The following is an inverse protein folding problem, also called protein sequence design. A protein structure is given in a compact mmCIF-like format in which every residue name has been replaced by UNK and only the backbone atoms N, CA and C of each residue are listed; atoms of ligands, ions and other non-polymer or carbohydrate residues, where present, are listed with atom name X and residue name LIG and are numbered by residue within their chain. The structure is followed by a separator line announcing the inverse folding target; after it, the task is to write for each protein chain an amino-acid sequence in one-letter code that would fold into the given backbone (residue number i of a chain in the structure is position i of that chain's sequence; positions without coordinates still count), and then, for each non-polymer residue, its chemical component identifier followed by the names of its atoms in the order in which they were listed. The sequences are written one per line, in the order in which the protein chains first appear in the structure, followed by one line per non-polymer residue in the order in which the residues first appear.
data_IF_935057608045
#
_entry.id   IF_935057608045
#
_cell.length_a   1.000
_cell.length_b   1.000
_cell.length_c   1.000
_cell.angle_alpha   90.00
_cell.angle_beta   90.00
_cell.angle_gamma   90.00
#
_symmetry.space_group_name_H-M   'P 1'
#
loop_
_entity.id
_entity.type
_entity.pdbx_description
1 polymer ?
#
# COMPACT_ATOMS: atom_id res chain seq x y z
N UNK A 1 -3.49 19.42 -22.31
CA UNK A 1 -4.70 18.88 -22.09
C UNK A 1 -4.94 17.36 -22.15
N UNK A 2 -4.24 16.38 -22.97
CA UNK A 2 -4.58 14.59 -23.08
C UNK A 2 -3.36 14.04 -22.16
N UNK A 3 -2.31 15.10 -22.00
CA UNK A 3 -1.19 14.14 -21.24
C UNK A 3 -1.63 14.24 -19.57
N UNK A 4 -2.49 15.48 -19.29
CA UNK A 4 -2.64 15.30 -17.80
C UNK A 4 -3.65 14.53 -17.68
N UNK A 5 -4.74 14.52 -18.50
CA UNK A 5 -5.59 13.28 -17.96
C UNK A 5 -5.48 11.84 -18.26
N UNK A 6 -3.99 11.37 -19.18
CA UNK A 6 -3.55 10.05 -19.21
C UNK A 6 -3.20 9.54 -17.71
N UNK A 7 -2.05 11.12 -17.25
CA UNK A 7 -1.96 10.13 -16.25
C UNK A 7 -2.91 10.46 -14.80
N UNK A 8 -4.00 11.27 -14.86
CA UNK A 8 -4.97 10.89 -13.84
C UNK A 8 -5.50 9.81 -14.06
N UNK A 9 -6.15 9.28 -15.07
CA UNK A 9 -6.51 7.91 -15.48
C UNK A 9 -5.89 6.56 -14.60
N UNK A 10 -4.45 6.87 -15.28
CA UNK A 10 -3.53 5.96 -14.75
C UNK A 10 -2.88 6.05 -12.87
N UNK A 11 -3.10 6.74 -12.48
CA UNK A 11 -3.17 7.14 -10.84
C UNK A 11 -4.53 6.63 -10.24
N UNK A 12 -5.76 6.48 -11.05
CA UNK A 12 -7.04 6.39 -10.73
C UNK A 12 -7.30 4.88 -10.88
N UNK A 13 -6.41 4.28 -11.90
CA UNK A 13 -5.94 2.85 -12.09
C UNK A 13 -5.20 2.14 -10.67
N UNK A 14 -3.89 2.66 -10.78
CA UNK A 14 -3.00 2.62 -9.42
C UNK A 14 -4.15 2.30 -7.85
N UNK A 15 -4.66 3.37 -7.81
CA UNK A 15 -5.33 3.68 -6.51
C UNK A 15 -6.55 2.56 -6.64
N UNK A 16 -7.10 1.88 -7.68
CA UNK A 16 -8.44 0.92 -7.58
C UNK A 16 -7.72 0.01 -7.64
N UNK A 17 -6.80 -0.77 -8.02
CA UNK A 17 -6.00 -1.78 -7.91
C UNK A 17 -5.65 -1.78 -5.88
N UNK A 18 -4.88 -0.85 -5.50
CA UNK A 18 -4.51 -0.80 -4.10
C UNK A 18 -6.12 -1.05 -3.60
N UNK A 19 -6.85 -0.33 -3.39
CA UNK A 19 -8.05 -0.45 -2.63
C UNK A 19 -8.86 -1.81 -3.12
N UNK A 20 -8.31 -2.16 -4.05
CA UNK A 20 -9.25 -3.69 -4.17
C UNK A 20 -8.64 -4.60 -3.71
N UNK A 21 -7.33 -4.64 -3.59
CA UNK A 21 -6.50 -4.97 -2.43
C UNK A 21 -6.79 -5.24 -1.39
N UNK A 22 -7.19 -3.96 -0.66
CA UNK A 22 -7.40 -4.04 0.60
C UNK A 22 -9.08 -4.80 1.41
N UNK A 23 -9.71 -4.56 0.31
CA UNK A 23 -11.05 -4.93 0.17
C UNK A 23 -10.89 -6.49 0.48
N UNK A 24 -10.40 -7.28 -0.48
CA UNK A 24 -10.19 -8.44 -0.21
C UNK A 24 -9.72 -8.96 0.63
N UNK A 25 -8.41 -8.33 1.11
CA UNK A 25 -7.61 -8.86 2.66
C UNK A 25 -8.79 -8.33 3.60
N UNK A 26 -9.89 -7.61 3.62
CA UNK A 26 -10.62 -7.19 4.99
C UNK A 26 -12.03 -8.24 4.56
N UNK A 27 -12.17 -8.74 3.53
CA UNK A 27 -12.85 -9.81 3.41
C UNK A 27 -12.53 -10.95 3.71
N UNK A 28 -11.20 -11.37 3.53
CA UNK A 28 -10.44 -12.38 4.30
C UNK A 28 -10.87 -13.12 5.39
N UNK A 29 -9.90 -11.39 6.61
CA UNK A 29 -10.29 -11.62 7.65
C UNK A 29 -11.53 -11.67 8.14
N UNK A 30 -12.57 -11.19 7.73
CA UNK A 30 -14.03 -11.02 8.17
C UNK A 30 -14.24 -12.60 8.01
N UNK A 31 -14.10 -13.45 6.82
CA UNK A 31 -14.55 -14.44 6.37
C UNK A 31 -14.08 -15.80 7.52
N UNK A 32 -12.69 -15.32 7.77
CA UNK A 32 -11.57 -16.32 8.75
C UNK A 32 -12.48 -16.12 9.87
N UNK A 33 -12.93 -14.80 10.36
CA UNK A 33 -13.64 -14.51 11.76
C UNK A 33 -14.89 -15.69 11.79
N UNK A 34 -15.41 -15.13 10.81
CA UNK A 34 -17.04 -15.80 10.37
C UNK A 34 -17.31 -17.29 10.81
N UNK A 35 -16.00 -18.07 10.05
CA UNK A 35 -15.61 -19.44 10.42
C UNK A 35 -15.40 -19.72 11.77
N UNK A 36 -14.20 -19.21 12.32
CA UNK A 36 -13.84 -19.15 13.77
C UNK A 36 -14.91 -19.17 14.80
N UNK A 37 -15.76 -18.24 14.50
CA UNK A 37 -17.30 -18.46 15.21
C UNK A 37 -17.88 -18.95 15.32
N UNK A 38 -18.22 -19.86 14.10
CA UNK A 38 -19.07 -20.50 13.79
C UNK A 38 -18.53 -22.22 14.20
N UNK A 39 -17.40 -22.66 14.40
CA UNK A 39 -16.49 -23.25 14.70
C UNK A 39 -16.86 -23.25 16.36
N UNK A 40 -16.66 -22.30 17.13
CA UNK A 40 -16.40 -22.13 18.57
C UNK A 40 -17.91 -22.79 18.89
N UNK A 41 -18.99 -21.84 18.21
CA UNK A 41 -20.37 -22.21 18.49
C UNK A 41 -20.49 -23.38 18.51
N UNK A 42 -20.06 -23.92 17.23
CA UNK A 42 -20.24 -25.96 17.01
C UNK A 42 -19.61 -26.42 18.09
N UNK A 43 -18.82 -26.07 18.61
CA UNK A 43 -17.84 -26.77 19.70
C UNK A 43 -18.88 -26.99 21.20
N UNK A 44 -19.23 -25.25 21.26
CA UNK A 44 -19.90 -24.94 22.67
C UNK A 44 -21.52 -25.53 22.55
N UNK A 45 -22.23 -25.67 21.83
CA UNK A 45 -23.23 -26.73 21.48
C UNK A 45 -23.23 -27.84 21.80
N UNK A 46 -22.24 -28.84 20.99
CA UNK A 46 -21.44 -30.30 21.22
C UNK A 46 -21.36 -30.37 22.88
N UNK A 47 -21.21 -29.36 23.71
CA UNK A 47 -20.58 -29.55 25.12
C UNK A 47 -21.89 -29.87 25.79
N UNK A 48 -22.76 -29.08 25.36
CA UNK A 48 -24.33 -28.65 25.99
C UNK A 48 -24.96 -29.73 25.54
N UNK A 49 -24.41 -30.61 24.49
CA UNK A 49 -25.93 -31.47 24.24
C UNK A 49 -24.98 -33.04 24.53
N UNK A 50 -23.52 -33.45 24.97
CA UNK A 50 -23.17 -34.81 25.23
C UNK A 50 -23.50 -35.16 26.27
N UNK A 51 -24.25 -34.49 27.23
CA UNK A 51 -23.76 -34.39 28.80
C UNK A 51 -24.48 -35.85 29.27
N UNK A 52 -24.67 -36.78 28.60
CA UNK A 52 -25.52 -38.34 29.02
C UNK A 52 -24.93 -39.46 28.03
N UNK A 53 -24.43 -39.31 26.89
CA UNK A 53 -24.19 -40.42 25.99
C UNK A 53 -23.20 -40.11 25.70
N UNK A 54 -21.20 -40.78 26.14
CA UNK A 54 -19.98 -40.39 25.25
C UNK A 54 -19.82 -41.12 23.90
N UNK A 55 -20.52 -40.46 23.39
CA UNK A 55 -20.03 -41.36 21.49
C UNK A 55 -19.71 -40.42 20.70
N UNK A 56 -18.03 -40.33 20.78
CA UNK A 56 -17.12 -39.40 20.04
C UNK A 56 -17.17 -39.84 18.67
N UNK A 57 -18.11 -39.52 17.97
CA UNK A 57 -18.12 -39.32 16.47
C UNK A 57 -18.24 -38.20 16.06
N UNK A 58 -16.97 -37.59 16.59
CA UNK A 58 -16.70 -36.10 15.99
C UNK A 58 -15.73 -35.59 14.51
N UNK A 59 -16.26 -36.51 13.97
CA UNK A 59 -16.20 -35.85 12.32
C UNK A 59 -16.11 -34.52 11.69
N UNK A 60 -14.96 -33.94 12.03
CA UNK A 60 -15.24 -32.67 11.54
C UNK A 60 -14.85 -33.37 10.06
N UNK A 61 -15.46 -32.88 9.16
CA UNK A 61 -15.49 -32.92 8.02
C UNK A 61 -14.14 -32.33 7.25
N UNK A 62 -13.57 -33.81 6.96
CA UNK A 62 -11.98 -33.52 6.17
C UNK A 62 -11.90 -32.13 5.40
N UNK A 63 -11.20 -31.37 6.32
CA UNK A 63 -10.94 -29.87 5.68
C UNK A 63 -10.13 -30.22 4.38
N UNK A 64 -10.09 -29.26 3.39
CA UNK A 64 -8.87 -28.88 2.79
C UNK A 64 -7.47 -28.79 3.10
N UNK A 65 -6.52 -29.38 3.36
CA UNK A 65 -5.09 -28.66 3.65
C UNK A 65 -4.68 -27.54 3.73
N UNK A 66 -5.48 -26.72 2.28
CA UNK A 66 -5.30 -25.90 1.91
C UNK A 66 -6.20 -24.37 2.61
N UNK A 67 -7.03 -25.04 2.89
CA UNK A 67 -8.48 -23.98 3.64
C UNK A 67 -7.72 -24.23 5.17
N UNK A 68 -7.55 -25.11 5.87
CA UNK A 68 -6.35 -24.86 6.92
C UNK A 68 -5.37 -24.39 7.34
N UNK A 69 -4.54 -24.32 6.24
CA UNK A 69 -3.38 -23.29 5.87
C UNK A 69 -3.76 -21.79 6.20
N UNK A 70 -5.03 -21.39 5.49
CA UNK A 70 -5.00 -20.21 5.22
C UNK A 70 -5.94 -19.92 6.34
N UNK A 71 -7.03 -20.64 7.54
CA UNK A 71 -7.19 -20.32 8.50
C UNK A 71 -6.19 -20.33 9.87
N UNK A 72 -5.18 -21.23 9.43
CA UNK A 72 -3.94 -20.76 10.54
C UNK A 72 -3.13 -19.97 10.29
N UNK A 73 -3.02 -19.19 8.94
CA UNK A 73 -2.22 -18.06 8.64
C UNK A 73 -2.41 -16.51 9.32
N UNK A 74 -1.61 -15.99 10.11
CA UNK A 74 -1.84 -14.94 10.80
C UNK A 74 -2.25 -13.71 9.53
N UNK A 75 -3.23 -12.96 10.46
CA UNK A 75 -3.57 -11.50 9.99
C UNK A 75 -2.78 -10.83 9.15
N UNK A 76 -0.95 -10.67 9.43
CA UNK A 76 0.02 -9.87 8.59
C UNK A 76 0.60 -11.03 7.80
N UNK A 77 0.47 -11.89 7.93
CA UNK A 77 0.94 -12.83 6.66
C UNK A 77 0.02 -12.95 5.49
N UNK A 78 -1.07 -12.25 5.23
CA UNK A 78 -1.98 -11.84 4.57
C UNK A 78 -1.28 -10.45 3.37
N UNK A 79 -1.11 -11.01 2.19
CA UNK A 79 -0.85 -10.44 1.42
C UNK A 79 -1.15 -9.16 1.29
N UNK A 80 -0.63 -7.97 0.88
CA UNK A 80 -0.09 -6.51 1.49
C UNK A 80 0.22 -5.59 0.39
N UNK A 81 -0.01 -4.74 -0.26
CA UNK A 81 0.72 -3.35 -1.02
C UNK A 81 1.71 -3.05 -0.77
N UNK A 82 1.82 -3.07 0.81
CA UNK A 82 3.27 -3.09 1.33
C UNK A 82 4.07 -3.59 1.19
N UNK A 83 3.89 -5.00 0.86
CA UNK A 83 5.02 -6.43 0.96
C UNK A 83 4.97 -6.13 -0.77
N UNK A 84 5.07 -5.30 -1.37
CA UNK A 84 5.60 -5.54 -2.91
C UNK A 84 6.95 -5.13 -3.11
N UNK A 85 7.73 -5.58 -3.06
CA UNK A 85 8.90 -5.96 -3.41
C UNK A 85 9.22 -4.33 -4.06
N UNK A 86 9.94 -3.20 -2.89
CA UNK A 86 10.41 -2.13 -3.75
C UNK A 86 11.87 -2.41 -4.89
N UNK A 87 11.58 -2.05 -5.86
CA UNK A 87 11.97 -2.71 -7.43
C UNK A 87 13.22 -2.29 -6.94
N UNK A 88 14.37 -2.90 -6.90
CA UNK A 88 16.44 -2.97 -6.90
C UNK A 88 16.24 -1.29 -7.01
N UNK A 89 17.33 -0.83 -6.62
CA UNK A 89 17.74 0.71 -6.40
C UNK A 89 18.38 0.24 -7.45
N UNK A 90 18.43 1.03 -8.77
CA UNK A 90 19.17 0.45 -9.74
C UNK A 90 20.52 0.95 -9.68
N UNK A 91 21.51 -0.18 -9.04
CA UNK A 91 23.24 0.60 -8.73
C UNK A 91 23.72 0.24 -10.73
N UNK A 92 23.91 1.71 -10.52
CA UNK A 92 24.32 1.47 -11.97
C UNK A 92 25.85 0.97 -11.77
N UNK A 93 26.51 0.46 -12.99
CA UNK A 93 27.47 -0.18 -13.08
C UNK A 93 28.71 0.44 -13.09
N UNK A 94 29.02 1.23 -12.79
CA UNK A 94 30.00 3.18 -12.95
C UNK A 94 30.73 3.53 -12.22
N UNK A 95 30.15 3.53 -10.79
CA UNK A 95 30.94 4.60 -9.54
C UNK A 95 31.40 3.62 -8.65
N UNK A 96 31.96 2.35 -8.34
CA UNK A 96 32.53 1.10 -7.78
C UNK A 96 33.58 1.72 -8.52
N UNK A 97 34.64 1.53 -8.31
CA UNK A 97 36.22 1.50 -9.00
C UNK A 97 36.21 0.28 -8.81
N UNK A 98 35.86 -0.56 -10.05
CA UNK A 98 36.51 -1.86 -10.49
C UNK A 98 37.55 -2.18 -10.45
N UNK A 99 38.75 -2.18 -9.65
CA UNK A 99 40.03 -3.06 -9.81
C UNK A 99 39.82 -3.74 -10.46
N UNK A 100 40.26 -2.79 -12.21
CA UNK A 100 40.29 -3.89 -13.32
C UNK A 100 41.48 -4.90 -12.46
N UNK A 101 40.91 -5.96 -12.32
CA UNK A 101 41.64 -7.12 -12.15
C UNK A 101 41.89 -7.89 -13.56
N UNK A 102 43.11 -7.78 -13.83
CA UNK A 102 44.00 -8.38 -15.32
C UNK A 102 43.84 -9.76 -15.04
N UNK A 103 42.42 -10.55 -14.62
CA UNK A 103 42.36 -11.98 -15.46
C UNK A 103 41.79 -12.22 -16.88
N UNK A 104 42.69 -12.77 -17.53
CA UNK A 104 42.51 -13.41 -18.59
C UNK A 104 41.61 -14.35 -18.52
N UNK A 105 40.62 -14.35 -18.89
CA UNK A 105 39.14 -15.32 -18.01
C UNK A 105 37.76 -15.07 -19.60
N UNK A 106 38.74 -15.90 -21.08
CA UNK A 106 38.09 -15.53 -21.83
C UNK A 106 36.50 -15.85 -22.22
N UNK A 107 35.72 -15.56 -21.21
CA UNK A 107 34.52 -16.68 -20.74
C UNK A 107 33.23 -15.82 -20.74
N UNK A 108 33.09 -13.90 -20.68
CA UNK A 108 31.39 -14.06 -20.73
C UNK A 108 31.27 -12.77 -21.30
N UNK A 109 31.27 -12.89 -22.36
CA UNK A 109 30.38 -12.21 -23.37
C UNK A 109 28.98 -11.68 -23.94
N UNK A 110 27.95 -12.76 -23.19
CA UNK A 110 26.54 -13.20 -23.50
C UNK A 110 25.79 -12.11 -22.89
N UNK A 111 26.37 -11.54 -21.34
CA UNK A 111 25.24 -10.59 -20.77
C UNK A 111 25.71 -9.54 -20.97
N UNK A 112 26.68 -9.10 -22.28
CA UNK A 112 26.41 -7.41 -22.56
C UNK A 112 25.07 -7.11 -23.40
N UNK A 113 24.79 -8.27 -24.57
CA UNK A 113 24.24 -8.27 -25.74
C UNK A 113 22.76 -7.93 -25.46
N UNK A 114 22.39 -8.20 -24.18
CA UNK A 114 20.63 -7.83 -23.82
C UNK A 114 20.60 -6.46 -23.33
N UNK A 115 21.42 -5.99 -22.51
CA UNK A 115 21.38 -4.29 -22.31
C UNK A 115 21.38 -4.04 -23.25
N UNK A 116 21.69 -3.69 -24.17
CA UNK A 116 21.10 -3.07 -25.91
C UNK A 116 20.12 -2.47 -26.08
N UNK A 117 19.06 -3.10 -26.09
CA UNK A 117 17.70 -2.78 -26.18
C UNK A 117 17.45 -2.00 -26.14
N UNK A 118 17.40 -1.34 -25.25
CA UNK A 118 16.94 -0.56 -24.31
C UNK A 118 17.33 0.95 -24.96
N UNK A 119 18.22 1.17 -25.85
CA UNK A 119 18.85 2.43 -26.71
C UNK A 119 19.21 3.25 -25.58
N UNK A 120 19.91 2.99 -24.74
CA UNK A 120 20.58 3.37 -23.37
C UNK A 120 21.70 3.67 -23.54
N UNK A 121 22.85 4.06 -24.36
CA UNK A 121 24.04 4.09 -24.06
C UNK A 121 25.01 4.29 -22.42
N UNK A 122 25.27 3.52 -22.12
CA UNK A 122 25.72 3.20 -20.78
C UNK A 122 27.30 3.11 -20.80
N UNK A 123 27.99 2.96 -22.04
CA UNK A 123 29.60 3.49 -22.20
C UNK A 123 29.65 5.08 -21.95
N UNK A 124 28.90 5.88 -22.67
CA UNK A 124 28.65 7.13 -22.35
C UNK A 124 28.43 7.82 -21.26
N UNK A 125 27.52 7.01 -20.29
CA UNK A 125 27.19 7.24 -18.86
C UNK A 125 28.58 7.14 -17.76
N UNK A 126 29.12 6.30 -18.33
CA UNK A 126 30.36 5.92 -17.27
C UNK A 126 31.41 6.70 -17.44
N UNK A 127 31.87 7.78 -18.52
CA UNK A 127 32.74 8.52 -18.65
C UNK A 127 33.22 9.67 -17.71
N UNK A 128 34.18 9.89 -17.15
CA UNK A 128 34.82 10.63 -17.06
C UNK A 128 33.97 12.39 -16.82
N UNK A 129 33.40 12.73 -16.14
CA UNK A 129 33.01 14.25 -16.53
C UNK A 129 33.42 15.36 -16.85
N UNK A 130 35.01 15.01 -16.06
CA UNK A 130 36.34 16.27 -16.16
C UNK A 130 37.21 15.72 -17.67
N UNK A 131 36.63 14.76 -18.60
CA UNK A 131 37.35 14.53 -19.67
C UNK A 131 36.15 14.87 -20.85
N UNK A 132 35.01 15.21 -20.61
CA UNK A 132 34.08 15.32 -21.21
C UNK A 132 33.92 16.54 -22.23
N UNK A 133 33.66 16.84 -23.31
CA UNK A 133 33.07 17.63 -23.65
C UNK A 133 31.61 18.56 -23.75
N UNK A 134 31.19 19.66 -23.38
CA UNK A 134 30.19 19.91 -23.02
C UNK A 134 29.11 19.64 -23.89
N UNK A 135 29.05 18.89 -25.38
CA UNK A 135 28.00 18.26 -26.01
C UNK A 135 28.20 17.10 -25.51
N UNK A 136 29.21 16.47 -25.22
CA UNK A 136 29.09 15.36 -24.27
C UNK A 136 28.16 15.04 -23.75
N UNK A 137 27.94 15.73 -22.25
CA UNK A 137 28.04 16.37 -21.07
C UNK A 137 26.26 16.50 -21.18
N UNK A 138 25.58 17.07 -22.44
CA UNK A 138 24.21 17.07 -22.69
C UNK A 138 23.59 15.80 -23.24
N UNK A 139 24.87 15.02 -24.22
CA UNK A 139 24.25 13.57 -24.59
C UNK A 139 23.94 12.86 -22.96
N UNK A 140 25.13 13.02 -22.02
CA UNK A 140 25.18 12.27 -20.95
C UNK A 140 23.55 12.76 -20.27
N UNK A 141 23.36 14.08 -19.88
CA UNK A 141 22.22 14.20 -19.46
C UNK A 141 20.89 13.64 -20.30
N UNK A 142 20.79 13.80 -21.20
CA UNK A 142 19.86 13.13 -22.32
C UNK A 142 19.32 11.42 -21.76
N UNK A 143 20.78 10.99 -21.99
CA UNK A 143 20.78 9.48 -21.14
C UNK A 143 20.06 9.18 -19.96
N UNK A 144 21.08 10.33 -18.78
CA UNK A 144 20.67 9.96 -17.69
C UNK A 144 18.56 10.03 -17.59
N UNK A 145 18.33 10.76 -18.44
CA UNK A 145 16.82 11.31 -18.37
C UNK A 145 15.93 10.58 -19.27
N UNK A 146 16.70 9.48 -20.07
CA UNK A 146 15.73 8.50 -20.64
C UNK A 146 15.69 7.13 -19.74
N UNK A 147 17.13 6.90 -19.42
CA UNK A 147 17.22 5.63 -18.31
C UNK A 147 16.29 5.96 -17.26
N UNK A 148 15.96 7.47 -16.61
CA UNK A 148 15.12 7.57 -14.93
C UNK A 148 14.01 7.34 -16.09
N UNK A 149 13.50 7.72 -16.84
CA UNK A 149 11.92 7.54 -17.86
C UNK A 149 11.57 6.24 -17.65
N UNK A 150 12.69 5.80 -18.57
CA UNK A 150 12.46 4.22 -18.32
C UNK A 150 12.22 3.86 -17.12
N UNK A 151 12.89 3.78 -16.28
CA UNK A 151 12.88 2.85 -15.05
C UNK A 151 11.90 3.19 -14.29
N UNK A 152 10.90 4.21 -14.15
CA UNK A 152 9.51 4.91 -14.06
C UNK A 152 8.95 4.20 -14.29
N UNK A 153 8.50 4.01 -15.70
CA UNK A 153 7.95 3.38 -16.25
C UNK A 153 7.65 1.66 -15.57
N UNK A 154 8.94 1.10 -16.17
CA UNK A 154 9.08 -0.01 -15.59
C UNK A 154 8.50 -0.55 -14.03
N UNK A 155 9.04 0.58 -13.50
CA UNK A 155 8.62 0.43 -11.85
C UNK A 155 6.97 0.40 -11.44
N UNK A 156 6.42 1.45 -12.27
CA UNK A 156 4.93 1.24 -12.82
C UNK A 156 4.35 0.32 -13.22
N UNK A 157 5.02 -0.44 -14.08
CA UNK A 157 4.38 -1.64 -14.86
C UNK A 157 4.27 -2.62 -14.23
N UNK A 158 5.42 -2.97 -13.40
CA UNK A 158 5.70 -4.23 -12.58
C UNK A 158 4.90 -3.71 -11.20
N UNK A 159 4.74 -2.62 -10.62
CA UNK A 159 3.83 -2.42 -9.67
C UNK A 159 2.38 -3.00 -10.16
N UNK A 160 1.70 -2.71 -11.24
CA UNK A 160 0.51 -3.05 -11.04
C UNK A 160 0.44 -4.41 -11.36
N UNK A 161 1.66 -4.93 -12.32
CA UNK A 161 1.55 -6.28 -12.65
C UNK A 161 0.86 -7.11 -11.49
N UNK A 162 2.22 -6.79 -10.34
CA UNK A 162 2.21 -7.80 -8.92
C UNK A 162 0.88 -7.14 -8.32
N UNK A 163 0.16 -6.11 -8.72
CA UNK A 163 -0.94 -6.01 -7.60
C UNK A 163 -2.28 -6.89 -8.33
N UNK A 164 -2.08 -6.90 -9.52
CA UNK A 164 -3.19 -7.76 -10.26
C UNK A 164 -2.98 -8.82 -9.93
N UNK A 165 -2.00 -9.77 -9.75
CA UNK A 165 -1.89 -10.85 -9.29
C UNK A 165 -1.87 -11.36 -8.03
N UNK A 166 -1.71 -9.95 -7.02
CA UNK A 166 -2.16 -10.11 -5.49
C UNK A 166 -3.65 -10.34 -5.87
N UNK A 167 -4.21 -9.51 -6.43
CA UNK A 167 -5.98 -9.59 -6.31
C UNK A 167 -6.06 -11.04 -7.18
N UNK A 168 -5.75 -11.07 -7.72
CA UNK A 168 -6.28 -12.91 -8.26
C UNK A 168 -6.15 -13.96 -6.98
N UNK A 169 -4.55 -13.86 -6.59
CA UNK A 169 -4.49 -14.45 -5.63
C UNK A 169 -5.69 -14.83 -4.36
N UNK A 170 -5.68 -13.81 -3.93
CA UNK A 170 -6.74 -13.02 -2.66
C UNK A 170 -7.79 -13.55 -3.13
N UNK A 171 -8.39 -12.98 -4.37
CA UNK A 171 -9.79 -13.69 -4.82
C UNK A 171 -9.92 -14.86 -4.95
N UNK A 172 -9.04 -16.38 -5.39
CA UNK A 172 -8.73 -17.73 -4.95
C UNK A 172 -8.98 -18.25 -3.70
N UNK A 173 -8.35 -17.26 -3.03
CA UNK A 173 -8.57 -18.17 -1.57
C UNK A 173 -9.53 -17.50 -0.90
N UNK A 174 -10.13 -15.99 -0.72
CA UNK A 174 -11.49 -15.63 -0.60
C UNK A 174 -12.60 -16.68 -0.99
N UNK A 175 -12.99 -17.29 -2.32
CA UNK A 175 -13.63 -18.45 -2.83
C UNK A 175 -13.46 -20.02 -2.14
N UNK A 176 -12.05 -20.30 -1.66
CA UNK A 176 -12.09 -21.63 -0.55
C UNK A 176 -12.85 -21.17 0.26
N UNK A 177 -12.14 -20.22 1.07
CA UNK A 177 -12.93 -19.96 2.55
C UNK A 177 -14.55 -19.85 2.43
N UNK A 178 -14.93 -18.75 1.53
CA UNK A 178 -16.55 -18.81 1.62
C UNK A 178 -17.44 -20.70 1.06
N UNK A 179 -16.46 -21.13 0.29
CA UNK A 179 -16.96 -22.38 -0.12
C UNK A 179 -16.82 -23.26 1.26
N UNK A 180 -15.72 -23.14 2.34
CA UNK A 180 -15.65 -23.82 3.32
C UNK A 180 -16.64 -23.46 4.16
N UNK A 181 -16.39 -21.97 4.37
CA UNK A 181 -17.80 -21.45 5.46
C UNK A 181 -19.11 -22.01 4.77
N UNK A 182 -19.36 -21.88 3.62
CA UNK A 182 -21.07 -22.37 3.66
C UNK A 182 -21.16 -23.99 4.09
N UNK A 183 -19.69 -25.11 3.64
CA UNK A 183 -20.01 -26.33 3.84
C UNK A 183 -20.29 -26.04 5.93
N UNK A 184 -19.62 -26.02 6.23
CA UNK A 184 -19.68 -25.59 8.00
C UNK A 184 -21.09 -24.96 8.51
N UNK A 185 -22.04 -24.07 7.53
CA UNK A 185 -23.06 -23.65 7.57
C UNK A 185 -24.34 -25.04 7.50
N UNK A 186 -23.87 -25.79 6.22
CA UNK A 186 -24.79 -26.75 5.74
C UNK A 186 -24.53 -27.93 6.82
N UNK A 187 -23.77 -28.51 7.39
CA UNK A 187 -23.67 -29.09 8.55
C UNK A 187 -24.22 -28.70 10.02
N UNK A 188 -24.79 -27.62 10.18
CA UNK A 188 -26.03 -27.10 11.21
C UNK A 188 -27.24 -28.38 10.85
N UNK A 189 -27.67 -29.26 11.46
CA UNK A 189 -29.02 -29.96 10.68
C UNK A 189 -30.42 -28.83 11.33
N UNK A 190 -31.01 -28.77 10.05
CA UNK A 190 -32.38 -28.51 10.47
C UNK A 190 -32.69 -28.36 11.69
N UNK A 191 -32.94 -27.60 12.88
CA UNK A 191 -33.26 -27.73 13.87
C UNK A 191 -34.58 -28.36 13.66
N UNK A 192 -34.76 -30.22 13.79
CA UNK A 192 -35.85 -30.41 13.67
C UNK A 192 -36.77 -30.09 14.70
N UNK A 193 -37.77 -29.42 13.94
CA UNK A 193 -39.53 -28.54 14.96
C UNK A 193 -39.86 -29.69 15.68
N UNK A 194 -38.45 -30.25 16.13
CA UNK A 194 -39.53 -31.34 17.32
C UNK A 194 -39.49 -30.89 18.45
N UNK A 195 -40.21 -30.16 18.55
CA UNK A 195 -41.56 -29.89 19.81
C UNK A 195 -41.29 -30.49 20.93
N UNK A 196 -39.91 -29.92 21.66
CA UNK A 196 -39.25 -30.25 23.01
C UNK A 196 -39.91 -29.31 23.36
N UNK A 197 -40.97 -28.93 23.58
CA UNK A 197 -41.29 -27.36 24.61
C UNK A 197 -40.42 -27.27 25.91
N UNK A 198 -39.28 -26.71 26.13
CA UNK A 198 -38.47 -26.39 27.23
C UNK A 198 -39.29 -25.30 27.97
N UNK A 199 -40.39 -25.96 28.71
CA UNK A 199 -41.18 -24.77 29.44
C UNK A 199 -40.41 -25.04 30.82
N UNK A 200 -39.10 -24.19 30.83
CA UNK A 200 -38.86 -24.26 32.48
C UNK A 200 -38.84 -22.39 32.18
N UNK A 201 -39.44 -22.45 32.93
CA UNK A 201 -39.18 -20.78 33.92
C UNK A 201 -38.59 -20.76 34.69
N UNK A 202 -37.37 -20.31 34.50
CA UNK A 202 -36.44 -20.17 35.64
C UNK A 202 -36.06 -19.29 35.91
N UNK A 203 -36.99 -18.30 36.25
CA UNK A 203 -37.24 -16.46 36.67
C UNK A 203 -36.09 -16.56 37.72
N UNK A 204 -35.09 -15.60 37.39
CA UNK A 204 -33.92 -14.87 37.97
C UNK A 204 -34.69 -14.03 39.35
N UNK A 205 -34.25 -14.66 40.36
CA UNK A 205 -33.92 -14.10 41.51
C UNK A 205 -33.29 -12.94 41.33
N UNK A 206 -34.13 -11.56 41.55
CA UNK A 206 -33.09 -10.12 40.97
C UNK A 206 -32.27 -10.00 42.51
N UNK A 207 -30.95 -9.54 42.41
CA UNK A 207 -30.15 -8.88 43.22
C UNK A 207 -30.22 -7.53 44.02
N UNK A 208 -30.79 -8.01 44.79
CA UNK A 208 -31.15 -6.44 46.36
C UNK A 208 -29.48 -6.36 46.43
N UNK A 209 -30.08 -5.10 46.32
CA UNK A 209 -28.90 -3.83 46.35
C UNK A 209 -28.58 -3.61 47.87
N UNK A 210 -27.24 -3.99 48.95
CA UNK A 210 -26.55 -3.31 49.47
C UNK A 210 -25.81 -2.66 49.17
N UNK A 211 -25.21 -1.07 49.80
CA UNK A 211 -24.02 -0.58 50.16
C UNK A 211 -23.51 -1.18 51.02
N UNK A 212 -22.51 -0.02 51.30
CA UNK A 212 -21.40 -0.19 52.57
C UNK A 212 -20.43 -0.87 52.80
N UNK A 213 -19.08 -0.60 52.69
CA UNK A 213 -18.54 -0.08 53.38
C UNK A 213 -16.67 0.36 53.85
N UNK A 214 -15.70 0.40 54.07
CA UNK A 214 -14.63 0.87 54.19
C UNK A 214 -12.89 0.06 54.37
N UNK A 215 -12.15 0.40 53.80
CA UNK A 215 -11.04 0.71 54.45
C UNK A 215 -10.13 -0.41 54.80
N UNK A 216 -8.82 -0.69 54.36
CA UNK A 216 -7.47 -0.56 54.49
C UNK A 216 -6.69 -1.39 53.81
N UNK A 217 -5.63 -0.85 53.61
CA UNK A 217 -4.00 -0.65 53.96
C UNK A 217 -3.12 -2.07 54.28
N UNK A 218 -2.61 -2.73 53.04
CA UNK A 218 -1.22 -3.58 53.44
C UNK A 218 -0.30 -2.96 52.43
N UNK A 219 0.54 -2.16 52.33
CA UNK A 219 2.09 -2.63 51.35
C UNK A 219 2.43 -3.91 51.58
N UNK A 220 2.69 -4.51 50.07
CA UNK A 220 4.34 -5.38 50.04
C UNK A 220 4.49 -5.40 48.73
N UNK A 221 5.84 -5.18 48.29
CA UNK A 221 6.38 -5.38 46.77
C UNK A 221 6.62 -6.41 46.23
N UNK A 222 6.01 -6.78 45.36
CA UNK A 222 6.93 -7.36 44.13
C UNK A 222 6.08 -7.53 42.59
N UNK A 223 7.14 -7.98 41.69
CA UNK A 223 6.58 -8.20 40.38
C UNK A 223 5.80 -7.63 39.14
N UNK A 224 6.59 -6.75 38.16
CA UNK A 224 6.39 -6.57 36.83
C UNK A 224 5.32 -7.70 36.26
N UNK A 225 3.97 -7.09 36.33
CA UNK A 225 3.31 -7.55 35.38
C UNK A 225 3.18 -6.01 34.05
N UNK A 226 3.44 -5.62 33.15
CA UNK A 226 2.91 -5.11 32.10
C UNK A 226 1.46 -5.38 31.52
N UNK A 227 0.44 -5.19 32.01
CA UNK A 227 -0.84 -5.42 31.82
C UNK A 227 -1.24 -4.16 30.73
N UNK A 228 -1.98 -4.79 29.72
CA UNK A 228 -2.38 -4.08 28.45
C UNK A 228 -3.31 -3.09 28.53
N UNK A 229 -3.41 -2.57 30.34
CA UNK A 229 -4.58 -1.42 30.44
C UNK A 229 -4.13 0.17 30.53
N UNK A 230 -3.02 0.23 30.59
CA UNK A 230 -2.46 1.51 30.98
C UNK A 230 -1.86 2.44 29.73
N UNK A 231 -2.56 1.79 28.55
CA UNK A 231 -2.07 2.52 27.04
C UNK A 231 -2.92 3.45 26.80
N UNK A 232 -4.39 3.83 27.57
CA UNK A 232 -5.82 4.72 27.22
C UNK A 232 -4.75 5.56 28.39
N UNK A 233 -4.77 5.73 29.70
CA UNK A 233 -4.34 6.68 30.53
C UNK A 233 -2.92 7.16 29.76
N UNK A 234 -2.10 6.17 29.21
CA UNK A 234 -0.52 6.76 28.36
C UNK A 234 -0.77 8.12 27.23
N UNK A 235 -2.10 7.65 26.86
CA UNK A 235 -2.37 8.63 25.31
C UNK A 235 -3.31 9.55 26.04
N UNK A 236 -3.93 9.47 27.19
CA UNK A 236 -4.77 10.49 27.62
C UNK A 236 -3.60 11.65 28.19
N UNK A 237 -2.84 11.15 28.87
CA UNK A 237 -1.70 11.96 29.51
C UNK A 237 -0.73 12.75 28.17
N UNK A 238 -0.96 12.06 27.47
CA UNK A 238 -0.01 12.32 26.06
C UNK A 238 -0.59 13.52 25.62
N UNK A 239 -1.95 13.53 25.57
CA UNK A 239 -2.97 14.15 24.95
C UNK A 239 -3.04 15.70 26.05
N UNK A 240 -3.27 15.39 26.94
CA UNK A 240 -2.91 16.25 27.85
C UNK A 240 -1.97 17.22 27.90
N UNK A 241 -0.49 16.43 28.07
CA UNK A 241 0.44 17.33 27.69
C UNK A 241 0.56 18.00 26.33
N UNK A 242 0.09 17.77 25.22
CA UNK A 242 0.10 18.27 24.16
C UNK A 242 -0.87 19.13 24.11
N UNK A 243 -1.67 19.46 25.13
CA UNK A 243 -2.85 20.23 24.86
C UNK A 243 -2.35 21.52 25.74
N UNK A 244 -1.28 21.79 25.85
CA UNK A 244 -0.76 23.27 26.62
C UNK A 244 0.25 24.02 25.48
N UNK A 245 0.46 23.71 24.05
CA UNK A 245 0.79 24.89 23.43
C UNK A 245 -0.10 26.14 22.65
N UNK A 246 0.10 26.87 24.17
CA UNK A 246 -0.63 28.51 23.89
C UNK A 246 0.27 28.73 22.99
N UNK A 247 -0.24 28.74 21.64
CA UNK A 247 0.38 29.86 20.86
C UNK A 247 0.60 31.26 21.45
N UNK A 248 1.68 31.51 22.20
CA UNK A 248 2.08 32.96 22.19
C UNK A 248 2.54 33.09 21.23
N UNK A 249 1.88 34.24 19.73
CA UNK A 249 2.26 34.61 19.02
C UNK A 249 3.22 36.29 19.47
N UNK A 250 4.78 35.49 19.38
CA UNK A 250 5.88 36.41 19.65
C UNK A 250 5.73 37.17 18.43
N UNK A 251 5.26 38.24 18.38
CA UNK A 251 5.68 39.00 17.16
C UNK A 251 7.65 39.46 16.59
N UNK A 252 7.89 38.22 16.33
CA UNK A 252 8.94 38.83 15.35
C UNK A 252 8.94 39.72 14.21
N UNK A 253 9.32 40.66 14.55
CA UNK A 253 9.14 42.05 13.70
C UNK A 253 9.93 41.32 12.43
N UNK A 254 9.88 40.73 11.63
CA UNK A 254 10.49 40.10 10.38
C UNK A 254 9.82 41.74 9.42
N UNK A 255 11.01 42.66 9.49
CA UNK A 255 10.65 43.76 8.51
C UNK A 255 10.30 43.18 7.24
N UNK A 256 9.11 43.80 6.62
CA UNK A 256 8.53 43.77 5.28
C UNK A 256 9.65 44.13 3.97
N UNK A 257 9.05 43.01 3.48
CA UNK A 257 10.05 42.73 1.87
C UNK A 257 8.53 42.79 1.15
N UNK A 258 7.70 43.99 0.62
CA UNK A 258 6.46 43.92 -0.13
C UNK A 258 7.08 43.24 -1.48
N UNK A 259 6.22 42.02 -1.43
CA UNK A 259 6.19 41.04 -2.74
C UNK A 259 4.45 41.61 -2.56
N UNK A 260 4.42 42.41 -3.94
CA UNK A 260 3.35 42.50 -4.70
C UNK A 260 2.20 41.20 -4.83
N UNK A 261 0.88 42.08 -4.04
CA UNK A 261 0.08 40.80 -4.91
C UNK A 261 -0.14 41.17 -6.66
N UNK A 262 -0.63 39.42 -6.64
CA UNK A 262 -1.23 38.75 -7.97
C UNK A 262 -2.36 38.27 -7.78
N UNK A 263 -3.41 38.76 -7.50
CA UNK A 263 -4.55 38.12 -8.07
C UNK A 263 -5.14 37.35 -9.19
N UNK A 264 -5.18 36.01 -8.64
CA UNK A 264 -5.84 35.50 -9.36
C UNK A 264 -6.59 34.05 -8.95
N UNK A 265 -8.04 35.04 -8.78
CA UNK A 265 -9.47 33.91 -8.17
C UNK A 265 -9.99 33.44 -9.68
N UNK A 266 -9.43 32.08 -9.56
CA UNK A 266 -10.03 31.02 -10.84
C UNK A 266 -11.38 30.36 -9.70
N UNK A 267 -12.24 31.09 -9.11
CA UNK A 267 -13.18 30.31 -8.79
C UNK A 267 -13.40 28.99 -9.78
N UNK A 268 -14.18 28.08 -9.65
CA UNK A 268 -14.40 26.97 -10.93
C UNK A 268 -15.61 25.99 -9.84
N UNK A 269 -16.91 26.17 -9.74
CA UNK A 269 -18.01 25.64 -8.98
C UNK A 269 -18.53 24.67 -10.61
N UNK A 270 -18.74 23.45 -9.83
CA UNK A 270 -19.79 22.69 -10.24
C UNK A 270 -20.24 22.73 -11.47
N UNK A 271 -20.05 21.66 -12.77
CA UNK A 271 -21.50 20.78 -12.69
C UNK A 271 -21.58 19.80 -13.19
N UNK A 272 -22.22 18.93 -13.00
CA UNK A 272 -22.66 17.30 -13.29
C UNK A 272 -23.01 17.49 -14.42
N UNK A 273 -22.83 16.71 -15.46
CA UNK A 273 -23.09 16.02 -16.39
C UNK A 273 -22.38 14.64 -16.92
N UNK A 274 -23.30 13.46 -16.70
CA UNK A 274 -23.21 12.27 -17.32
C UNK A 274 -23.24 12.43 -18.86
N UNK A 275 -22.37 11.88 -19.24
CA UNK A 275 -22.70 11.74 -20.56
C UNK A 275 -21.87 10.32 -21.21
N UNK A 276 -22.60 9.02 -21.27
CA UNK A 276 -22.93 7.77 -21.63
C UNK A 276 -22.23 7.94 -23.55
N UNK A 277 -21.19 7.64 -23.52
CA UNK A 277 -20.50 7.38 -25.11
C UNK A 277 -19.85 6.08 -25.31
N UNK A 278 -20.72 5.35 -26.21
CA UNK A 278 -20.84 4.50 -26.41
C UNK A 278 -19.13 3.80 -27.18
N UNK A 279 -19.14 2.19 -27.03
CA UNK A 279 -18.12 1.60 -27.94
C UNK A 279 -18.29 1.69 -29.47
N UNK A 280 -17.16 2.36 -29.64
CA UNK A 280 -16.99 2.13 -31.25
C UNK A 280 -15.83 1.32 -31.58
N UNK A 281 -15.76 0.31 -32.13
CA UNK A 281 -14.98 -0.57 -32.86
C UNK A 281 -14.11 0.31 -34.07
N UNK A 282 -12.76 -0.38 -34.26
CA UNK A 282 -12.34 -0.61 -35.15
C UNK A 282 -11.34 0.39 -36.27
N UNK A 283 -9.80 0.98 -36.16
CA UNK A 283 -9.60 0.66 -37.34
C UNK A 283 -7.82 0.64 -37.23
N UNK A 284 -6.54 -0.30 -37.69
CA UNK A 284 -6.07 -0.47 -37.85
C UNK A 284 -5.07 0.69 -38.61
N UNK A 285 -4.10 1.04 -38.26
CA UNK A 285 -3.06 2.33 -38.77
C UNK A 285 -1.77 1.87 -39.35
N UNK A 286 -1.86 1.63 -40.09
CA UNK A 286 -0.49 1.35 -40.96
C UNK A 286 0.64 2.09 -40.98
N UNK A 287 1.83 2.40 -41.07
CA UNK A 287 3.16 2.71 -41.40
C UNK A 287 3.05 3.55 -42.46
N UNK A 288 3.66 4.71 -41.98
CA UNK A 288 3.70 6.16 -42.80
C UNK A 288 4.92 6.91 -42.00
N UNK A 289 6.51 6.59 -42.70
CA UNK A 289 7.54 7.05 -42.47
C UNK A 289 7.16 8.56 -42.44
N UNK A 290 7.70 9.63 -42.11
CA UNK A 290 7.69 10.79 -42.43
C UNK A 290 8.54 11.81 -41.93
N UNK A 291 9.55 11.56 -43.09
CA UNK A 291 10.85 12.75 -43.27
C UNK A 291 10.06 14.04 -43.49
N UNK A 292 10.21 14.85 -42.28
CA UNK A 292 10.64 16.49 -42.45
C UNK A 292 11.48 16.86 -41.19
N UNK A 293 12.61 17.38 -41.76
CA UNK A 293 13.24 18.83 -42.04
C UNK A 293 12.48 19.70 -41.02
N UNK A 294 13.44 19.92 -40.10
CA UNK A 294 14.05 21.00 -39.13
C UNK A 294 14.55 22.17 -39.48
N UNK A 295 13.59 23.05 -39.37
CA UNK A 295 14.19 24.43 -40.24
C UNK A 295 14.52 25.49 -38.83
N UNK A 296 15.97 25.49 -38.62
CA UNK A 296 16.40 26.44 -37.63
C UNK A 296 15.99 27.98 -37.81
N UNK A 297 15.49 28.11 -36.66
CA UNK A 297 14.76 29.72 -36.79
C UNK A 297 15.87 29.92 -35.48
N UNK A 298 16.52 31.39 -35.53
CA UNK A 298 17.67 31.25 -34.84
C UNK A 298 16.75 32.38 -34.15
N UNK A 299 17.06 31.72 -32.71
CA UNK A 299 16.28 33.28 -31.73
C UNK A 299 17.06 33.54 -30.52
N UNK A 300 17.76 35.05 -30.62
CA UNK A 300 19.14 35.49 -29.75
C UNK A 300 18.15 35.26 -28.25
N UNK A 301 18.63 34.58 -27.87
CA UNK A 301 18.50 34.53 -26.33
C UNK A 301 19.34 35.61 -25.64
N UNK A 302 18.58 36.68 -25.27
CA UNK A 302 19.08 37.89 -24.65
C UNK A 302 18.81 37.47 -22.85
N UNK A 303 20.03 37.15 -22.40
CA UNK A 303 20.45 36.43 -20.86
C UNK A 303 20.50 37.81 -20.23
N UNK A 304 19.47 38.21 -19.54
CA UNK A 304 19.66 39.26 -18.18
C UNK A 304 20.98 39.27 -17.35
N UNK A 305 21.44 40.08 -17.51
CA UNK A 305 22.82 40.28 -16.65
C UNK A 305 22.87 40.17 -15.08
N UNK A 306 23.25 39.69 -14.11
CA UNK A 306 23.14 39.45 -12.80
C UNK A 306 23.46 40.70 -11.90
N UNK A 307 22.74 40.78 -11.07
CA UNK A 307 22.93 42.16 -10.41
C UNK A 307 23.59 41.56 -9.38
N UNK A 308 25.15 42.59 -9.43
CA UNK A 308 26.07 42.22 -8.34
C UNK A 308 26.11 43.37 -7.14
N UNK A 309 25.65 42.35 -5.77
CA UNK A 309 25.61 43.46 -4.39
C UNK A 309 26.62 43.24 -3.68
N UNK A 310 27.56 44.50 -4.07
CA UNK A 310 28.68 44.20 -3.21
C UNK A 310 28.40 44.86 -1.85
N UNK A 311 28.65 44.20 -0.73
CA UNK A 311 27.88 44.63 0.26
C UNK A 311 29.44 45.51 1.06
N UNK A 312 29.42 46.80 1.64
CA UNK A 312 30.05 47.45 2.19
C UNK A 312 30.10 47.01 3.69
N UNK A 313 31.00 46.93 4.45
CA UNK A 313 30.71 47.15 6.06
C UNK A 313 31.62 48.55 6.64
N UNK A 314 30.55 48.32 7.35
CA UNK A 314 30.69 49.73 8.11
C UNK A 314 31.38 49.14 9.70
#
# INVERSE_FOLDING_TARGET
MHARKTRQRKKEHMQKLQNRVDELKHEQIRIKQAISEKNTASILLGLLQNGEDGKEDNGSPAADPRVEELLKRSTEEIPDASNIPELPALILPGNGKRKFVDGDADGDKDLAEENLEDGIDYMLLGKDRSACTPAELDQIRRERNRMHAKRTRDRKRIFMEEMEVMIKKLEDENSLLLSHANMVNAYLPPADDGGMSFSQAITPPGPSSTEDNTSASCKVDDGRHQSKGDFFNQIESLLAAAGSFQRNSVECEINAITCAESDVTASTSQSDHNSLCEEEDDHGCELLASKRQCMALDVPSSVPKSITTTNYSL
#
